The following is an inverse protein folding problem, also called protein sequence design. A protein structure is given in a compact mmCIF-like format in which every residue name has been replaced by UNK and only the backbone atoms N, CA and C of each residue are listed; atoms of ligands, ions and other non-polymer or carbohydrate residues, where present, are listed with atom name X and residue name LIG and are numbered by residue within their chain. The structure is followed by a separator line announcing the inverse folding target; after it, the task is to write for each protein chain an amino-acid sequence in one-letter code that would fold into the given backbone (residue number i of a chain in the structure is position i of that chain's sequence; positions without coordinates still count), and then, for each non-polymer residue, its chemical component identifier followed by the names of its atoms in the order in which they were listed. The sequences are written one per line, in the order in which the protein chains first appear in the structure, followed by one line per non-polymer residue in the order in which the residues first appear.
data_IF_220853324027
#
_entry.id   IF_220853324027
#
_cell.length_a   1.000
_cell.length_b   1.000
_cell.length_c   1.000
_cell.angle_alpha   90.00
_cell.angle_beta   90.00
_cell.angle_gamma   90.00
#
_symmetry.space_group_name_H-M   'P 1'
#
loop_
_entity.id
_entity.type
_entity.pdbx_description
1 polymer ?
#
# COMPACT_ATOMS: atom_id res chain seq x y z
N UNK A 1 -8.27 -16.69 13.86
CA UNK A 1 -8.56 -16.02 12.38
C UNK A 1 -7.29 -16.39 11.33
N UNK A 2 -7.39 -17.17 10.00
CA UNK A 2 -6.56 -17.01 8.96
C UNK A 2 -5.74 -16.07 8.69
N UNK A 3 -4.90 -15.45 8.30
CA UNK A 3 -4.44 -13.73 8.77
C UNK A 3 -4.79 -13.87 6.74
N UNK A 4 -4.98 -12.87 6.07
CA UNK A 4 -5.11 -12.48 4.89
C UNK A 4 -3.38 -12.60 3.88
N UNK A 5 -2.26 -12.21 4.74
CA UNK A 5 -1.05 -12.37 4.26
C UNK A 5 -0.23 -12.66 5.50
N UNK A 6 0.76 -14.05 5.15
CA UNK A 6 1.92 -14.94 6.46
C UNK A 6 3.01 -14.64 5.82
N UNK A 7 3.84 -14.27 6.28
CA UNK A 7 5.56 -14.65 5.56
C UNK A 7 6.07 -14.87 6.79
N UNK A 8 6.82 -16.05 7.13
CA UNK A 8 7.15 -16.47 7.51
C UNK A 8 8.84 -16.79 7.55
N UNK A 9 9.97 -16.14 8.54
CA UNK A 9 10.91 -16.51 8.56
C UNK A 9 12.19 -16.00 7.14
N UNK A 10 11.85 -14.71 6.69
CA UNK A 10 12.28 -14.09 5.64
C UNK A 10 13.96 -13.45 6.18
N UNK A 11 14.45 -14.16 5.07
CA UNK A 11 15.88 -13.51 4.83
C UNK A 11 15.89 -13.01 3.65
N UNK A 12 16.28 -11.62 3.88
CA UNK A 12 16.97 -10.47 2.40
C UNK A 12 18.24 -10.47 2.72
N UNK A 13 18.71 -9.77 1.84
CA UNK A 13 20.24 -9.01 1.54
C UNK A 13 20.08 -8.73 0.12
N UNK A 14 20.93 -7.59 -0.22
CA UNK A 14 21.41 -7.16 -1.50
C UNK A 14 23.14 -7.16 -1.54
N UNK A 15 23.37 -7.07 -2.14
CA UNK A 15 25.13 -6.91 -2.49
C UNK A 15 25.44 -5.51 -2.38
N UNK A 16 26.38 -5.22 -1.30
CA UNK A 16 26.55 -3.97 -1.08
C UNK A 16 28.42 -3.99 -0.72
N UNK A 17 28.79 -3.78 -2.24
CA UNK A 17 30.45 -3.13 -2.04
C UNK A 17 31.29 -2.46 -0.69
N UNK A 18 30.06 -1.48 -0.02
CA UNK A 18 30.47 -0.81 0.68
C UNK A 18 30.99 -1.27 2.00
N UNK A 19 30.42 -2.68 2.19
CA UNK A 19 30.52 -2.70 3.48
C UNK A 19 31.09 -4.41 3.40
N UNK A 20 31.77 -4.10 4.97
CA UNK A 20 32.98 -5.32 4.94
C UNK A 20 32.35 -6.29 4.26
N UNK A 21 31.02 -7.39 4.79
CA UNK A 21 30.93 -8.37 4.43
C UNK A 21 30.30 -8.39 2.83
N UNK A 22 30.15 -7.27 2.40
CA UNK A 22 29.83 -7.33 0.92
C UNK A 22 28.32 -7.04 0.94
N UNK A 23 27.31 -6.95 1.86
CA UNK A 23 26.18 -7.30 1.85
C UNK A 23 25.65 -6.71 2.78
N UNK A 24 24.11 -6.12 1.89
CA UNK A 24 23.30 -5.00 2.91
C UNK A 24 22.06 -5.83 3.58
N UNK A 25 21.59 -6.26 4.56
CA UNK A 25 21.43 -7.01 5.32
C UNK A 25 19.77 -6.42 5.03
N UNK A 26 18.75 -6.08 4.99
CA UNK A 26 17.00 -5.63 4.76
C UNK A 26 16.30 -6.38 6.18
N UNK A 27 16.15 -8.23 5.69
CA UNK A 27 15.35 -8.92 6.05
C UNK A 27 16.12 -10.23 7.12
N UNK A 28 16.63 -10.54 8.56
CA UNK A 28 16.77 -11.45 9.23
C UNK A 28 16.07 -12.22 9.88
N UNK A 29 15.53 -13.19 9.63
CA UNK A 29 14.40 -14.24 10.25
C UNK A 29 13.16 -13.35 10.90
N UNK A 30 12.87 -12.02 9.57
CA UNK A 30 11.27 -11.60 9.38
C UNK A 30 10.06 -12.05 8.92
N UNK A 31 9.31 -12.35 9.88
CA UNK A 31 7.88 -12.47 10.64
C UNK A 31 7.08 -11.69 10.21
N UNK A 32 5.59 -11.94 9.86
CA UNK A 32 4.20 -10.55 9.58
C UNK A 32 3.48 -11.38 9.08
N UNK A 33 2.32 -10.94 9.92
CA UNK A 33 0.13 -11.21 9.74
C UNK A 33 0.32 -10.22 9.42
N UNK A 34 -0.90 -10.02 8.51
CA UNK A 34 -2.27 -9.07 8.00
C UNK A 34 -3.57 -9.95 7.70
N UNK A 35 -4.03 -9.21 8.39
CA UNK A 35 -5.31 -9.41 8.46
C UNK A 35 -6.29 -9.15 7.10
N UNK A 36 -7.60 -10.36 6.93
CA UNK A 36 -8.31 -10.12 6.28
C UNK A 36 -9.27 -8.73 6.41
N UNK A 37 -9.85 -7.70 5.77
CA UNK A 37 -9.60 -6.41 5.51
C UNK A 37 -9.24 -5.87 6.70
N UNK A 38 -8.39 -5.93 6.80
CA UNK A 38 -7.26 -4.51 7.47
C UNK A 38 -7.05 -3.96 6.40
N UNK A 39 -6.94 -2.12 6.86
CA UNK A 39 -5.90 -1.10 6.91
C UNK A 39 -4.85 -1.18 7.34
N UNK A 40 -3.85 -2.10 6.92
CA UNK A 40 -2.49 -2.10 7.57
C UNK A 40 -1.63 -1.09 6.82
N UNK A 41 -0.85 -0.50 7.87
CA UNK A 41 0.20 0.52 7.71
C UNK A 41 1.47 0.45 8.54
N UNK A 42 2.53 0.17 6.93
CA UNK A 42 4.14 -0.21 7.80
C UNK A 42 4.72 1.48 7.50
N UNK A 43 5.04 1.57 8.98
CA UNK A 43 5.84 3.17 9.16
C UNK A 43 6.84 2.49 9.45
N UNK A 44 7.91 3.52 9.04
CA UNK A 44 9.74 3.12 9.58
C UNK A 44 10.05 4.13 8.83
N UNK A 45 11.49 4.42 8.74
CA UNK A 45 12.17 5.17 8.27
C UNK A 45 12.45 4.70 7.16
N UNK A 46 13.31 5.81 6.26
CA UNK A 46 13.34 5.80 4.70
C UNK A 46 14.36 4.32 4.41
N UNK A 47 14.67 3.25 3.73
CA UNK A 47 15.54 2.34 3.62
C UNK A 47 15.59 0.81 4.52
N UNK A 48 14.19 1.18 5.37
CA UNK A 48 13.99 -0.15 6.41
C UNK A 48 13.48 -1.24 5.50
N UNK A 49 13.46 -0.92 4.26
CA UNK A 49 12.64 -2.25 3.54
C UNK A 49 11.30 -2.42 3.59
N UNK A 50 10.52 -1.35 3.49
CA UNK A 50 9.19 -1.23 3.48
C UNK A 50 8.41 -1.56 2.10
N UNK A 51 9.29 -1.01 0.88
CA UNK A 51 8.47 -1.33 -0.65
C UNK A 51 9.25 -2.69 -0.93
N UNK A 52 10.30 -3.00 -0.15
CA UNK A 52 10.80 -4.43 -0.52
C UNK A 52 9.78 -5.38 0.00
N UNK A 53 9.27 -5.08 1.03
CA UNK A 53 8.18 -5.96 1.93
C UNK A 53 7.29 -6.02 0.74
N UNK A 54 6.75 -5.01 0.38
CA UNK A 54 5.49 -5.04 -0.46
C UNK A 54 5.78 -6.14 -1.84
N UNK A 55 7.28 -5.60 -2.64
CA UNK A 55 7.54 -6.45 -4.01
C UNK A 55 8.02 -7.88 -3.24
N UNK A 56 8.24 -8.36 -2.40
CA UNK A 56 7.73 -10.10 -1.92
C UNK A 56 6.55 -10.56 -1.88
N UNK A 57 5.89 -9.28 -0.83
CA UNK A 57 4.24 -10.06 -0.69
C UNK A 57 3.31 -10.33 -2.08
N UNK A 58 4.04 -9.15 -3.09
CA UNK A 58 3.66 -9.35 -4.35
C UNK A 58 3.94 -9.91 -5.43
N UNK A 59 5.49 -10.84 -4.88
CA UNK A 59 6.00 -11.96 -5.45
C UNK A 59 6.72 -11.61 -7.20
N UNK A 60 6.79 -9.95 -7.08
CA UNK A 60 7.69 -9.33 -7.68
C UNK A 60 9.36 -9.74 -7.27
N UNK A 61 9.59 -9.72 -5.84
CA UNK A 61 11.27 -10.52 -5.17
C UNK A 61 11.17 -11.19 -4.37
N UNK A 62 11.94 -12.35 -4.93
CA UNK A 62 12.06 -13.67 -4.24
C UNK A 62 13.04 -13.09 -2.78
N UNK A 63 12.81 -13.65 -1.70
CA UNK A 63 13.35 -13.17 -0.39
C UNK A 63 14.53 -14.55 -1.01
N UNK A 64 16.17 -14.47 -0.31
CA UNK A 64 17.07 -15.71 -0.39
C UNK A 64 16.82 -16.64 0.47
N UNK A 65 15.97 -16.45 1.53
CA UNK A 65 15.48 -17.30 2.14
C UNK A 65 13.71 -17.33 2.91
N UNK A 66 12.83 -18.28 2.59
CA UNK A 66 11.45 -17.71 3.52
C UNK A 66 10.91 -19.20 3.68
N UNK A 67 10.48 -19.37 4.78
CA UNK A 67 9.79 -20.06 5.35
C UNK A 67 8.36 -20.72 4.69
N UNK A 68 7.40 -19.63 4.47
CA UNK A 68 6.34 -19.04 3.92
C UNK A 68 5.71 -18.01 3.80
N UNK A 69 5.51 -17.41 2.17
CA UNK A 69 4.90 -16.48 1.88
C UNK A 69 3.37 -17.00 1.61
N UNK A 70 2.57 -16.64 2.44
CA UNK A 70 1.61 -17.36 2.03
C UNK A 70 0.19 -16.42 2.02
N UNK A 71 -0.79 -16.67 1.22
CA UNK A 71 -1.70 -15.50 0.64
C UNK A 71 -3.18 -16.27 0.74
N UNK A 72 -3.81 -16.12 1.97
CA UNK A 72 -5.29 -16.63 1.98
C UNK A 72 -4.94 -18.08 2.17
N UNK A 73 -3.88 -18.83 2.99
CA UNK A 73 -3.83 -20.05 3.22
C UNK A 73 -3.02 -20.76 2.22
N UNK A 74 -3.01 -19.62 1.40
CA UNK A 74 -2.03 -20.54 -0.40
C UNK A 74 -0.45 -20.07 -0.08
N UNK A 75 0.60 -20.90 -0.56
CA UNK A 75 1.93 -20.92 -0.78
C UNK A 75 1.45 -19.94 -2.19
N UNK A 76 2.77 -18.50 -2.37
CA UNK A 76 2.46 -17.60 -3.28
C UNK A 76 3.43 -18.57 -4.44
N UNK A 77 4.75 -19.32 -3.82
CA UNK A 77 5.56 -19.89 -4.37
C UNK A 77 5.35 -21.33 -5.23
N UNK A 78 3.88 -21.78 -4.76
CA UNK A 78 3.18 -23.15 -5.20
C UNK A 78 2.10 -22.68 -6.45
N UNK A 79 1.45 -21.49 -6.31
CA UNK A 79 0.71 -20.76 -6.87
C UNK A 79 1.00 -19.16 -7.69
N UNK A 80 1.79 -19.15 -8.72
CA UNK A 80 2.08 -18.12 -8.78
C UNK A 80 0.86 -16.62 -8.99
N UNK A 81 0.07 -17.22 -9.58
CA UNK A 81 -0.89 -16.69 -10.47
C UNK A 81 -1.84 -16.24 -8.73
N UNK A 82 -1.74 -16.05 -7.48
CA UNK A 82 -1.96 -15.53 -6.52
C UNK A 82 -1.77 -13.85 -6.93
N UNK A 83 -0.60 -13.51 -7.37
CA UNK A 83 -0.24 -12.54 -7.42
C UNK A 83 -1.51 -11.31 -8.21
N UNK A 84 -2.37 -12.19 -9.36
CA UNK A 84 -2.99 -11.36 -9.87
C UNK A 84 -4.57 -11.35 -8.93
N UNK A 85 -4.97 -11.53 -7.23
CA UNK A 85 -5.55 -11.30 -6.67
C UNK A 85 -4.88 -9.94 -6.12
N UNK A 86 -3.70 -9.19 -6.44
CA UNK A 86 -3.44 -7.72 -5.73
C UNK A 86 -3.22 -7.20 -6.99
N UNK A 87 -3.44 -5.88 -6.14
CA UNK A 87 -3.18 -4.61 -7.84
C UNK A 87 -1.43 -3.62 -6.54
N UNK A 88 -0.96 -3.43 -7.32
CA UNK A 88 0.07 -2.46 -6.60
C UNK A 88 -0.38 -0.65 -7.20
N UNK A 89 0.05 -0.17 -6.15
CA UNK A 89 -0.20 1.48 -6.27
C UNK A 89 1.28 2.05 -6.13
N UNK A 90 2.16 2.65 -7.47
CA UNK A 90 3.16 2.49 -7.02
C UNK A 90 3.51 4.30 -6.23
N UNK A 91 5.08 4.25 -5.45
CA UNK A 91 4.82 5.90 -5.33
C UNK A 91 4.87 7.12 -6.22
N UNK A 92 5.10 7.21 -7.72
CA UNK A 92 4.63 7.65 -8.97
C UNK A 92 3.10 6.94 -9.22
N UNK A 93 3.04 7.90 -9.96
CA UNK A 93 1.64 7.61 -11.13
C UNK A 93 2.05 6.15 -11.58
N UNK A 94 3.31 6.44 -12.65
CA UNK A 94 3.27 5.25 -13.43
C UNK A 94 2.46 4.97 -15.01
N UNK A 95 1.74 6.02 -14.96
CA UNK A 95 0.25 5.76 -15.82
C UNK A 95 1.25 5.72 -17.61
N UNK A 96 0.90 4.97 -18.42
CA UNK A 96 1.00 4.73 -19.67
C UNK A 96 0.80 6.44 -20.40
N UNK A 97 1.98 7.05 -21.13
CA UNK A 97 1.65 8.37 -21.33
C UNK A 97 0.93 8.54 -23.03
N UNK A 98 1.34 7.35 -23.11
CA UNK A 98 0.53 7.25 -24.69
C UNK A 98 -0.75 6.70 -24.52
N UNK A 99 -1.74 6.83 -23.92
CA UNK A 99 -3.03 6.43 -23.46
C UNK A 99 -3.72 7.53 -22.01
N UNK A 100 -4.96 7.88 -22.47
CA UNK A 100 -5.88 8.08 -21.93
C UNK A 100 -5.98 7.64 -20.36
N UNK A 101 -6.55 8.63 -19.28
CA UNK A 101 -6.70 8.29 -18.36
C UNK A 101 -7.41 6.63 -17.95
N UNK A 102 -9.01 6.88 -18.94
CA UNK A 102 -9.61 6.19 -18.92
C UNK A 102 -8.78 4.77 -19.86
N UNK A 103 -8.11 4.73 -20.65
CA UNK A 103 -7.21 4.01 -21.15
C UNK A 103 -6.41 2.88 -20.20
N UNK A 104 -6.26 3.59 -19.39
CA UNK A 104 -4.87 2.92 -18.18
C UNK A 104 -5.97 2.50 -17.26
N UNK A 105 -6.90 2.70 -17.12
CA UNK A 105 -7.84 1.91 -16.42
C UNK A 105 -7.62 1.12 -16.69
N UNK A 106 -7.98 0.88 -17.86
CA UNK A 106 -9.04 -0.45 -18.81
C UNK A 106 -7.48 -1.23 -19.59
N UNK A 107 -6.30 -0.79 -19.29
CA UNK A 107 -4.87 -1.65 -19.22
C UNK A 107 -4.84 -2.50 -17.98
N UNK A 108 -5.08 -1.47 -16.51
CA UNK A 108 -5.21 -2.83 -15.64
C UNK A 108 -6.31 -3.90 -15.28
N UNK A 109 -7.61 -3.68 -15.97
CA UNK A 109 -8.74 -4.95 -16.68
C UNK A 109 -7.90 -5.68 -17.50
N UNK A 110 -7.13 -5.78 -18.64
CA UNK A 110 -6.86 -6.36 -19.54
C UNK A 110 -5.65 -7.37 -19.02
N UNK A 111 -4.98 -7.19 -17.91
CA UNK A 111 -3.88 -7.35 -17.39
C UNK A 111 -3.56 -8.48 -16.59
N UNK A 112 -5.51 -8.23 -15.86
CA UNK A 112 -5.90 -9.50 -14.61
C UNK A 112 -6.99 -10.59 -15.46
N UNK A 113 -7.11 -10.24 -16.24
CA UNK A 113 -8.84 -10.75 -17.04
C UNK A 113 -9.72 -11.30 -16.15
N UNK A 114 -10.35 -10.03 -14.77
CA UNK A 114 -11.27 -10.94 -14.00
C UNK A 114 -12.52 -10.51 -14.20
N UNK A 115 -12.53 -9.26 -14.70
CA UNK A 115 -14.24 -9.00 -15.05
C UNK A 115 -14.46 -9.35 -16.53
N UNK A 116 -15.56 -9.49 -16.60
CA UNK A 116 -15.99 -9.43 -18.15
C UNK A 116 -16.09 -7.76 -18.92
N UNK A 117 -15.64 -7.67 -20.22
CA UNK A 117 -15.50 -6.68 -20.59
C UNK A 117 -16.76 -5.68 -21.18
N UNK A 118 -17.84 -6.24 -20.84
CA UNK A 118 -19.17 -5.80 -20.66
C UNK A 118 -19.61 -4.70 -19.38
N UNK A 119 -18.49 -4.79 -18.71
CA UNK A 119 -18.72 -4.44 -17.19
C UNK A 119 -17.67 -3.78 -17.16
N UNK A 120 -16.24 -3.33 -18.02
CA UNK A 120 -15.34 -2.02 -18.10
C UNK A 120 -15.73 -0.85 -17.74
N UNK A 121 -16.67 -0.74 -18.94
CA UNK A 121 -16.99 0.92 -18.94
C UNK A 121 -17.24 1.35 -17.75
N UNK A 122 -18.59 0.60 -16.91
CA UNK A 122 -19.22 0.84 -16.11
C UNK A 122 -18.54 1.39 -14.54
N UNK A 123 -17.70 0.20 -14.99
CA UNK A 123 -16.81 0.07 -13.77
C UNK A 123 -15.98 1.27 -13.36
N UNK A 124 -15.30 1.63 -15.01
CA UNK A 124 -14.15 2.83 -15.15
C UNK A 124 -14.90 4.05 -14.17
N UNK A 125 -16.28 4.03 -15.40
CA UNK A 125 -16.93 5.27 -14.82
C UNK A 125 -17.21 5.52 -13.59
N UNK A 126 -17.94 4.50 -12.83
CA UNK A 126 -17.98 4.51 -11.53
C UNK A 126 -16.51 4.57 -10.82
N UNK A 127 -15.21 4.54 -10.92
CA UNK A 127 -14.26 4.41 -9.54
C UNK A 127 -13.81 6.06 -10.67
N UNK A 128 -13.87 6.76 -11.96
CA UNK A 128 -13.44 7.23 -12.10
C UNK A 128 -14.42 8.60 -11.18
N UNK A 129 -15.65 8.33 -11.07
CA UNK A 129 -16.58 9.38 -10.41
C UNK A 129 -16.77 9.46 -9.22
N UNK A 130 -15.64 8.51 -8.24
CA UNK A 130 -15.62 8.38 -7.05
C UNK A 130 -14.22 9.25 -6.60
N UNK A 131 -13.52 9.41 -7.20
CA UNK A 131 -12.19 10.08 -7.21
C UNK A 131 -12.33 11.24 -8.05
N UNK A 132 -13.66 11.79 -8.24
CA UNK A 132 -13.92 13.06 -8.97
C UNK A 132 -13.39 13.29 -10.60
N UNK A 133 -12.85 12.67 -10.95
CA UNK A 133 -12.36 12.64 -12.31
C UNK A 133 -13.40 12.13 -13.58
N UNK A 134 -14.26 12.07 -13.43
CA UNK A 134 -15.48 11.82 -14.14
C UNK A 134 -15.12 12.02 -16.12
N UNK A 135 -15.07 13.82 -15.48
CA UNK A 135 -14.93 14.27 -16.82
C UNK A 135 -14.09 14.54 -17.21
N UNK A 136 -12.73 14.35 -17.30
CA UNK A 136 -11.43 14.20 -17.33
C UNK A 136 -10.66 13.05 -17.91
N UNK A 137 -11.77 11.49 -18.23
CA UNK A 137 -11.30 10.11 -18.05
C UNK A 137 -10.83 10.31 -19.80
N UNK A 138 -11.19 10.84 -20.79
CA UNK A 138 -10.69 11.02 -21.96
C UNK A 138 -9.34 11.46 -22.60
N UNK A 139 -8.66 12.48 -20.99
CA UNK A 139 -8.01 13.40 -20.89
C UNK A 139 -6.35 12.47 -20.94
N UNK A 140 -5.28 12.73 -21.28
CA UNK A 140 -3.94 11.99 -21.59
C UNK A 140 -3.59 12.23 -20.11
N UNK A 141 -2.46 11.58 -19.64
CA UNK A 141 -1.57 12.04 -18.20
C UNK A 141 -1.18 13.58 -18.51
N UNK A 142 -0.24 13.94 -19.47
CA UNK A 142 0.28 15.43 -19.85
C UNK A 142 -0.47 16.14 -19.39
N UNK A 143 -1.90 16.20 -19.68
CA UNK A 143 -3.09 17.26 -19.81
C UNK A 143 -3.69 17.49 -18.67
N UNK A 144 -3.33 16.84 -17.42
CA UNK A 144 -3.77 16.87 -15.84
C UNK A 144 -2.83 17.18 -14.61
N UNK A 145 -3.12 17.23 -13.69
CA UNK A 145 -2.32 17.65 -12.51
C UNK A 145 -1.86 16.43 -12.12
N UNK A 146 -0.71 16.87 -11.04
CA UNK A 146 0.23 15.77 -10.16
C UNK A 146 -0.96 14.99 -9.56
N UNK A 147 -1.84 15.31 -9.09
CA UNK A 147 -3.00 14.97 -8.24
C UNK A 147 -3.91 14.19 -8.91
N UNK A 148 -4.27 14.84 -9.87
CA UNK A 148 -5.29 14.18 -11.26
C UNK A 148 -4.66 12.43 -11.43
N UNK A 149 -3.17 12.75 -11.42
CA UNK A 149 -2.49 11.56 -12.02
C UNK A 149 -2.15 10.44 -11.19
N UNK A 150 -1.85 10.98 -9.44
CA UNK A 150 -2.18 10.03 -8.58
C UNK A 150 -3.47 9.46 -8.31
N UNK A 151 -4.73 10.14 -8.40
CA UNK A 151 -6.75 9.79 -8.40
C UNK A 151 -6.42 8.47 -9.21
N UNK A 152 -5.69 9.08 -11.02
CA UNK A 152 -6.05 7.87 -11.78
C UNK A 152 -5.56 6.35 -11.84
N UNK A 153 -4.07 6.30 -10.98
CA UNK A 153 -3.18 5.61 -10.63
C UNK A 153 -4.14 4.57 -9.51
N UNK A 154 -4.61 5.57 -8.40
CA UNK A 154 -5.82 4.30 -7.89
C UNK A 154 -6.56 4.19 -8.38
N UNK A 155 -7.26 4.84 -9.91
CA UNK A 155 -8.68 3.69 -10.43
C UNK A 155 -8.22 2.62 -11.10
N UNK A 156 -7.14 2.93 -11.91
CA UNK A 156 -6.45 1.74 -12.01
C UNK A 156 -6.20 0.45 -11.50
N UNK A 157 -5.81 1.14 -10.69
CA UNK A 157 -5.36 -0.46 -9.25
C UNK A 157 -6.66 -1.45 -8.74
N UNK A 158 -7.41 -0.13 -8.38
CA UNK A 158 -9.09 -0.37 -7.93
C UNK A 158 -9.97 -1.46 -9.13
N UNK A 159 -9.66 -0.83 -10.06
CA UNK A 159 -11.35 -1.21 -11.04
C UNK A 159 -10.91 -2.62 -11.01
N UNK A 160 -9.75 -2.98 -11.00
CA UNK A 160 -9.87 -4.53 -10.70
C UNK A 160 -10.41 -5.14 -9.71
N UNK A 161 -11.19 -4.64 -9.01
CA UNK A 161 -11.27 -5.36 -7.72
C UNK A 161 -10.76 -6.35 -6.88
N UNK A 162 -9.22 -5.95 -7.02
CA UNK A 162 -8.70 -6.68 -6.11
C UNK A 162 -8.69 -7.44 -4.46
N UNK A 163 -8.40 -8.34 -4.67
CA UNK A 163 -8.40 -8.65 -3.23
C UNK A 163 -7.59 -7.72 -1.88
N UNK A 164 -6.12 -7.54 -2.72
CA UNK A 164 -5.22 -7.02 -1.47
C UNK A 164 -4.58 -5.93 -2.45
N UNK A 165 -4.41 -4.38 -2.01
CA UNK A 165 -4.09 -3.39 -2.44
C UNK A 165 -2.91 -3.23 -1.20
N UNK A 166 -1.81 -3.51 -2.25
CA UNK A 166 -0.30 -2.39 -2.05
C UNK A 166 -0.20 -1.61 -2.96
N UNK A 167 0.46 -0.39 -1.98
CA UNK A 167 0.54 0.80 -1.62
C UNK A 167 1.89 1.46 -1.34
N UNK A 168 2.84 1.77 -2.05
CA UNK A 168 4.18 2.48 -1.95
C UNK A 168 4.20 3.70 -1.64
N UNK A 169 3.78 4.47 -0.70
CA UNK A 169 3.98 6.33 -0.67
C UNK A 169 3.13 6.73 -1.29
N UNK A 170 2.41 6.87 -1.80
CA UNK A 170 1.25 7.01 -2.83
C UNK A 170 0.63 8.70 -2.97
N UNK A 171 1.24 9.32 -1.62
CA UNK A 171 0.83 10.66 -1.12
C UNK A 171 2.29 11.47 -0.91
N UNK A 172 3.16 11.04 -0.82
CA UNK A 172 4.88 11.25 -0.66
C UNK A 172 5.40 12.67 -1.31
N UNK A 173 4.22 12.67 -3.14
CA UNK A 173 4.92 13.80 -3.83
C UNK A 173 3.76 15.01 -4.12
N UNK A 174 2.72 14.60 -3.00
CA UNK A 174 1.46 15.27 -3.11
C UNK A 174 1.72 16.71 -2.27
N UNK A 175 1.10 17.91 -2.45
CA UNK A 175 0.94 18.48 -1.81
C UNK A 175 -0.02 18.59 -0.56
N UNK A 176 -0.20 19.01 0.92
CA UNK A 176 -1.05 18.65 2.11
C UNK A 176 -2.64 18.54 2.12
N UNK A 177 -2.93 19.58 0.65
CA UNK A 177 -4.26 19.79 0.54
C UNK A 177 -4.82 18.87 -0.49
N UNK A 178 -3.85 18.11 -1.56
CA UNK A 178 -4.03 17.18 -2.27
C UNK A 178 -3.95 15.84 -1.60
N UNK A 179 -3.23 16.01 -0.74
CA UNK A 179 -2.39 14.46 0.14
C UNK A 179 -3.97 14.30 1.18
N UNK A 180 -4.51 15.10 1.47
CA UNK A 180 -6.02 15.28 2.74
C UNK A 180 -6.91 14.70 1.77
N UNK A 181 -7.50 15.02 0.49
CA UNK A 181 -8.49 14.54 -0.52
C UNK A 181 -8.18 13.64 -0.58
N UNK A 182 -6.74 13.24 -1.18
CA UNK A 182 -6.76 11.72 -1.56
C UNK A 182 -6.37 10.48 -0.45
N UNK A 183 -6.49 11.06 1.20
CA UNK A 183 -6.73 10.39 2.20
C UNK A 183 -8.21 9.98 2.16
N UNK A 184 -9.53 11.12 2.09
CA UNK A 184 -10.23 10.97 2.23
C UNK A 184 -11.25 10.33 1.03
N UNK A 185 -10.44 10.58 0.08
CA UNK A 185 -11.13 9.46 -1.35
C UNK A 185 -10.93 7.87 -1.17
N UNK A 186 -9.80 7.48 -1.15
CA UNK A 186 -9.20 6.29 -0.18
C UNK A 186 -9.76 5.72 0.84
N UNK A 187 -10.33 6.37 1.69
CA UNK A 187 -10.96 6.30 2.77
C UNK A 187 -12.40 6.31 2.69
N UNK A 188 -13.02 6.82 1.93
CA UNK A 188 -14.78 6.33 1.39
C UNK A 188 -14.54 4.98 0.74
N UNK A 189 -13.94 5.01 -0.37
CA UNK A 189 -13.92 3.74 -1.36
C UNK A 189 -13.61 2.58 -0.61
N UNK A 190 -12.78 2.81 0.36
CA UNK A 190 -12.15 1.35 1.50
C UNK A 190 -13.45 0.70 2.60
N UNK A 191 -13.96 1.86 3.03
CA UNK A 191 -15.27 2.07 3.82
C UNK A 191 -16.84 1.70 3.02
N UNK A 192 -16.47 2.26 1.68
CA UNK A 192 -18.11 1.66 1.31
C UNK A 192 -18.44 0.09 1.16
N UNK A 193 -17.47 -0.72 0.82
CA UNK A 193 -17.59 -1.91 0.84
C UNK A 193 -18.28 -2.79 1.61
N UNK A 194 -19.09 -3.44 1.39
CA UNK A 194 -19.37 -4.87 2.25
C UNK A 194 -18.23 -5.35 2.39
N UNK A 195 -17.37 -6.01 1.45
CA UNK A 195 -16.25 -6.22 2.40
C UNK A 195 -14.99 -5.32 2.08
N UNK A 196 -14.54 -5.54 3.26
CA UNK A 196 -13.70 -4.20 3.19
C UNK A 196 -12.41 -5.42 2.41
N UNK A 197 -11.64 -4.43 1.44
CA UNK A 197 -10.40 -5.20 1.03
C UNK A 197 -9.52 -4.98 1.99
N UNK A 198 -8.32 -6.12 1.46
CA UNK A 198 -7.39 -5.56 2.61
C UNK A 198 -6.40 -5.14 2.10
N UNK A 199 -5.50 -3.34 2.80
CA UNK A 199 -4.49 -2.80 2.18
C UNK A 199 -3.48 -3.07 2.64
N UNK A 200 -2.37 -2.84 2.17
CA UNK A 200 -1.09 -2.69 2.87
C UNK A 200 -0.49 -1.44 2.54
N UNK A 201 -0.18 -0.42 3.28
CA UNK A 201 0.39 0.89 2.93
C UNK A 201 1.13 1.29 3.63
N UNK A 202 2.34 1.66 2.91
CA UNK A 202 3.41 2.13 2.85
C UNK A 202 4.15 3.82 3.35
N UNK A 203 4.28 3.90 4.37
CA UNK A 203 4.70 5.21 4.47
C UNK A 203 5.44 5.80 5.28
N UNK A 204 6.25 7.07 5.43
CA UNK A 204 6.82 7.44 6.77
C UNK A 204 6.39 8.41 7.10
N UNK A 205 5.07 8.81 7.13
CA UNK A 205 4.28 9.49 7.54
C UNK A 205 3.55 9.30 8.94
N UNK A 206 3.86 9.34 10.35
CA UNK A 206 3.00 9.25 11.09
C UNK A 206 1.79 9.81 11.04
N UNK A 207 0.95 10.85 10.56
CA UNK A 207 -0.36 11.47 10.64
C UNK A 207 -1.04 10.72 9.36
N UNK A 208 -0.49 10.00 8.82
CA UNK A 208 -1.31 9.20 7.78
C UNK A 208 -1.51 7.66 7.94
N UNK A 209 -0.55 7.52 8.80
CA UNK A 209 -0.69 6.17 9.57
C UNK A 209 -2.01 6.09 10.78
N UNK A 210 -2.14 7.43 11.53
CA UNK A 210 -2.81 7.19 12.52
C UNK A 210 -4.17 7.75 11.91
N UNK A 211 -4.96 8.78 10.58
CA UNK A 211 -5.59 8.57 10.18
C UNK A 211 -6.23 6.99 9.14
N UNK A 212 -4.92 6.92 8.57
CA UNK A 212 -6.00 5.66 7.75
C UNK A 212 -5.82 4.12 8.23
N UNK A 213 -4.97 4.03 9.45
CA UNK A 213 -4.87 2.67 9.92
C UNK A 213 -5.85 1.99 10.66
N UNK A 214 -6.09 0.49 10.58
CA UNK A 214 -6.85 -0.12 11.31
C UNK A 214 -5.76 -1.00 12.08
N UNK A 215 -4.46 -1.15 11.33
CA UNK A 215 -3.85 -1.65 12.38
C UNK A 215 -2.00 -1.10 11.71
N UNK A 216 -1.21 -0.70 12.65
CA UNK A 216 0.02 0.01 12.43
C UNK A 216 1.40 -0.73 12.74
N UNK A 217 2.02 -1.38 11.77
CA UNK A 217 3.24 -1.90 12.01
C UNK A 217 4.44 -1.39 11.62
N UNK A 218 5.82 -1.04 13.01
CA UNK A 218 6.45 0.16 12.78
C UNK A 218 7.45 -0.49 12.67
N UNK A 219 8.57 0.00 12.05
CA UNK A 219 9.97 -1.17 11.46
C UNK A 219 11.06 -0.44 11.85
N UNK A 220 11.92 -1.35 12.79
CA UNK A 220 13.24 -0.55 12.92
C UNK A 220 14.28 -0.12 11.43
N UNK A 221 15.36 0.72 11.96
CA UNK A 221 16.45 0.58 10.39
C UNK A 221 16.91 -0.99 10.02
N UNK A 222 17.07 -1.10 8.86
CA UNK A 222 17.49 -2.59 8.13
C UNK A 222 18.72 -2.58 9.09
N UNK A 223 19.20 -3.83 9.78
CA UNK A 223 18.24 -5.24 9.56
C UNK A 223 16.96 -5.01 10.12
N UNK A 224 15.95 -4.86 9.12
CA UNK A 224 14.02 -4.56 10.26
C UNK A 224 13.59 -5.39 11.00
N UNK A 225 12.93 -5.33 12.08
CA UNK A 225 12.23 -5.95 13.01
C UNK A 225 11.14 -5.08 13.02
N UNK A 226 10.10 -5.80 13.75
CA UNK A 226 8.91 -5.04 13.84
C UNK A 226 9.02 -4.57 15.99
N UNK A 227 8.80 -3.16 15.77
CA UNK A 227 9.45 -2.67 16.91
C UNK A 227 8.03 -2.17 17.95
N UNK A 228 7.02 -2.19 16.97
CA UNK A 228 5.53 -1.36 17.33
C UNK A 228 4.66 -2.62 16.77
N UNK A 229 4.17 -2.52 17.56
CA UNK A 229 2.22 -3.17 16.37
C UNK A 229 1.23 -2.75 16.95
N UNK A 230 0.13 -1.71 16.79
CA UNK A 230 -1.23 -1.19 17.15
C UNK A 230 -1.94 -1.00 16.46
N UNK A 231 -3.06 -1.63 17.16
CA UNK A 231 -4.58 -1.96 16.61
C UNK A 231 -5.51 -0.35 16.52
N UNK A 232 -5.84 0.14 16.30
CA UNK A 232 -6.51 1.48 16.03
C UNK A 232 -7.94 1.13 15.86
N UNK A 233 -8.88 1.68 16.83
CA UNK A 233 -10.06 0.95 17.19
C UNK A 233 -11.24 2.41 17.01
N UNK A 234 -10.53 3.52 16.09
CA UNK A 234 -11.37 4.69 15.85
C UNK A 234 -12.53 4.37 14.79
N UNK A 235 -13.60 5.15 14.97
CA UNK A 235 -14.84 5.06 13.85
C UNK A 235 -14.19 5.53 12.73
N UNK A 236 -14.80 5.78 11.59
CA UNK A 236 -14.52 6.24 10.20
C UNK A 236 -15.62 7.29 10.05
N UNK A 237 -15.72 8.53 9.32
CA UNK A 237 -14.35 9.20 8.98
C UNK A 237 -13.65 9.77 10.35
N UNK A 238 -11.91 9.68 10.08
CA UNK A 238 -11.01 9.92 11.34
C UNK A 238 -10.29 11.38 10.70
N UNK A 239 -10.79 12.43 11.51
CA UNK A 239 -10.39 13.43 11.99
C UNK A 239 -9.33 13.90 12.17
N UNK A 240 -8.03 14.75 11.62
CA UNK A 240 -7.05 14.46 11.91
C UNK A 240 -6.48 15.35 12.98
N UNK A 241 -7.52 16.46 13.19
CA UNK A 241 -7.58 17.21 14.89
C UNK A 241 -8.45 17.20 15.54
N UNK A 242 -8.56 15.86 15.57
CA UNK A 242 -9.58 14.64 16.76
C UNK A 242 -8.30 14.67 17.83
N UNK A 243 -9.07 14.65 19.15
CA UNK A 243 -8.54 14.02 20.21
C UNK A 243 -7.93 12.61 20.32
N UNK A 244 -8.66 12.03 19.71
CA UNK A 244 -8.35 10.10 19.27
C UNK A 244 -7.12 10.19 18.49
N UNK A 245 -6.97 10.78 17.49
CA UNK A 245 -6.06 10.83 16.37
C UNK A 245 -4.74 11.71 16.60
N UNK A 246 -4.86 12.31 17.52
CA UNK A 246 -4.21 13.14 17.77
C UNK A 246 -3.17 12.23 19.31
N UNK A 247 -3.79 11.24 20.20
CA UNK A 247 -3.04 10.70 20.80
C UNK A 247 -2.59 9.41 19.87
N UNK A 248 -3.04 8.85 18.98
CA UNK A 248 -2.23 7.87 18.35
C UNK A 248 -1.12 8.56 17.87
N UNK A 249 -1.35 9.32 17.09
CA UNK A 249 -0.06 9.84 16.34
C UNK A 249 1.39 10.21 17.58
N UNK A 250 1.08 10.67 18.53
CA UNK A 250 1.88 11.02 19.81
C UNK A 250 2.05 10.03 20.46
N UNK A 251 1.83 8.57 20.54
CA UNK A 251 2.44 7.35 21.43
C UNK A 251 3.08 7.09 19.89
N UNK A 252 3.04 7.21 18.47
CA UNK A 252 3.51 6.79 17.42
C UNK A 252 4.84 7.40 17.10
N UNK A 253 4.79 8.85 17.26
CA UNK A 253 6.05 9.54 17.90
C UNK A 253 6.92 9.43 18.51
N UNK A 254 6.37 9.45 19.55
CA UNK A 254 7.49 8.82 21.16
C UNK A 254 7.61 7.54 21.02
N UNK A 255 7.26 6.42 20.62
CA UNK A 255 7.70 5.12 19.97
C UNK A 255 9.04 5.13 18.78
N UNK A 256 8.55 5.97 17.86
CA UNK A 256 9.45 5.69 17.00
C UNK A 256 10.51 6.28 17.25
N UNK A 257 10.72 7.79 18.45
CA UNK A 257 12.01 8.36 18.88
C UNK A 257 12.91 7.04 19.85
N UNK A 258 12.33 6.29 20.24
CA UNK A 258 12.70 5.80 21.56
C UNK A 258 13.08 4.31 20.83
N UNK A 259 12.01 3.99 19.63
CA UNK A 259 12.63 1.93 19.47
C UNK A 259 13.20 1.99 17.46
N UNK A 260 12.72 3.18 17.15
CA UNK A 260 13.32 3.61 15.91
C UNK A 260 14.67 4.03 15.48
N UNK A 261 15.69 4.79 16.74
CA UNK A 261 16.71 5.02 16.67
C UNK A 261 16.61 6.71 16.02
N UNK A 262 15.78 6.92 15.68
CA UNK A 262 15.64 7.98 14.90
C UNK A 262 15.18 9.60 15.60
N UNK A 263 16.08 10.38 16.61
CA UNK A 263 15.52 11.65 16.89
C UNK A 263 15.39 12.75 15.88
N UNK A 264 14.32 13.40 15.95
CA UNK A 264 13.72 14.57 15.35
C UNK A 264 14.25 15.58 15.42
#
# INVERSE_FOLDING_TARGET
MIPKVSLDNIDLSFPDASRPDGRKVIYEDFSLQIEKGSFTVLLGPSGCGKSTLLNIINGLLKPNNARGIVIDGTDLRSEPDLSRQMAYVFQGPRLLRWKTLAENAEFGLRGLGVQPREKWRDLIDKYFRAVGLGDAQHLYPHQVSGGMRQRASIVRAWVNEPQILLMDEPFSHLDEITAAEMRRILTNLWTSEEERRTIVFVTHDISEAAQLATDIIMLTPAPSRICLRRKVDLPWPRRMDSDEVIAVEKELRHAFAERAGIGF
#
